data_IF_015677170650
#
_entry.id   IF_015677170650
#
_cell.length_a   1.000
_cell.length_b   1.000
_cell.length_c   1.000
_cell.angle_alpha   90.00
_cell.angle_beta   90.00
_cell.angle_gamma   90.00
#
_symmetry.space_group_name_H-M   'P 1'
#
loop_
_entity.id
_entity.type
_entity.pdbx_description
1 polymer ?
#
# COMPACT_ATOMS: atom_id res chain seq x y z
N UNK A 1 -64.03 -49.81 -28.31
CA UNK A 1 -63.32 -50.51 -27.24
C UNK A 1 -61.69 -50.60 -26.86
N UNK A 2 -61.00 -49.50 -27.00
CA UNK A 2 -59.25 -49.61 -27.65
C UNK A 2 -58.59 -49.24 -26.09
N UNK A 3 -57.65 -50.22 -25.72
CA UNK A 3 -57.15 -50.10 -24.25
C UNK A 3 -55.50 -49.40 -24.00
N UNK A 4 -55.73 -48.19 -24.39
CA UNK A 4 -54.51 -47.39 -24.73
C UNK A 4 -53.50 -47.80 -22.97
N UNK A 5 -52.49 -48.75 -22.64
CA UNK A 5 -51.66 -49.34 -21.85
C UNK A 5 -50.40 -49.50 -22.27
N UNK A 6 -49.72 -50.01 -23.71
CA UNK A 6 -48.75 -50.21 -23.83
C UNK A 6 -47.88 -48.54 -24.38
N UNK A 7 -48.66 -48.00 -24.78
CA UNK A 7 -48.39 -46.45 -25.22
C UNK A 7 -47.82 -45.47 -24.54
N UNK A 8 -48.70 -45.59 -22.74
CA UNK A 8 -48.21 -44.61 -21.65
C UNK A 8 -47.23 -45.33 -21.30
N UNK A 9 -47.10 -46.75 -21.04
CA UNK A 9 -46.11 -47.24 -20.61
C UNK A 9 -44.60 -46.86 -21.25
N UNK A 10 -44.51 -46.85 -22.56
CA UNK A 10 -43.50 -46.44 -23.36
C UNK A 10 -42.92 -45.31 -23.16
N UNK A 11 -43.80 -44.07 -23.20
CA UNK A 11 -43.96 -42.73 -22.72
C UNK A 11 -43.22 -42.89 -21.71
N UNK A 12 -43.78 -42.96 -20.52
CA UNK A 12 -43.04 -43.42 -19.20
C UNK A 12 -41.40 -43.64 -19.32
N UNK A 13 -41.51 -44.94 -19.60
CA UNK A 13 -39.88 -45.64 -19.72
C UNK A 13 -39.29 -44.34 -20.25
N UNK A 14 -39.21 -43.91 -21.12
CA UNK A 14 -38.49 -43.65 -22.52
C UNK A 14 -38.16 -42.06 -21.61
N UNK A 15 -39.20 -41.42 -21.07
CA UNK A 15 -38.75 -40.38 -19.91
C UNK A 15 -37.75 -40.36 -18.99
N UNK A 16 -38.36 -41.25 -18.00
CA UNK A 16 -37.40 -41.98 -17.25
C UNK A 16 -35.48 -41.91 -17.79
N UNK A 17 -35.51 -42.77 -19.22
CA UNK A 17 -34.18 -42.90 -19.61
C UNK A 17 -33.90 -41.51 -20.10
N UNK A 18 -34.39 -40.54 -20.42
CA UNK A 18 -34.14 -39.36 -21.04
C UNK A 18 -34.21 -38.52 -19.75
N UNK A 19 -34.21 -38.78 -18.77
CA UNK A 19 -33.68 -38.05 -17.11
C UNK A 19 -32.96 -38.51 -16.99
N UNK A 20 -32.58 -40.14 -17.41
CA UNK A 20 -31.27 -40.09 -16.70
C UNK A 20 -29.80 -40.05 -17.56
N UNK A 21 -30.22 -39.64 -18.80
CA UNK A 21 -28.88 -39.15 -19.53
C UNK A 21 -28.76 -38.21 -19.34
N UNK A 22 -29.60 -36.91 -18.97
CA UNK A 22 -29.20 -35.78 -18.39
C UNK A 22 -28.41 -35.59 -16.95
N UNK A 23 -27.30 -36.79 -17.35
CA UNK A 23 -26.40 -36.61 -15.67
C UNK A 23 -25.30 -35.39 -15.64
N UNK A 24 -24.43 -35.93 -15.28
CA UNK A 24 -23.27 -34.52 -14.93
C UNK A 24 -23.05 -33.69 -15.88
N UNK A 25 -23.74 -34.25 -17.72
CA UNK A 25 -23.69 -32.94 -18.25
C UNK A 25 -24.40 -31.70 -17.67
N UNK A 26 -25.52 -31.71 -16.93
CA UNK A 26 -26.53 -31.44 -16.82
C UNK A 26 -26.02 -30.13 -15.99
N UNK A 27 -24.98 -30.54 -14.98
CA UNK A 27 -24.24 -29.74 -14.02
C UNK A 27 -23.44 -28.95 -14.43
N UNK A 28 -23.22 -28.73 -15.52
CA UNK A 28 -22.48 -27.80 -16.09
C UNK A 28 -23.09 -26.60 -16.32
N UNK A 29 -23.96 -26.35 -17.24
CA UNK A 29 -24.94 -25.49 -17.71
C UNK A 29 -26.12 -24.84 -16.24
N UNK A 30 -26.11 -25.84 -15.51
CA UNK A 30 -26.15 -25.59 -13.55
C UNK A 30 -25.22 -24.64 -12.83
N UNK A 31 -24.12 -24.80 -13.27
CA UNK A 31 -23.28 -23.99 -12.93
C UNK A 31 -22.90 -23.26 -13.74
N UNK A 32 -22.67 -22.72 -14.49
CA UNK A 32 -23.19 -21.19 -15.46
C UNK A 32 -24.10 -20.33 -15.18
N UNK A 33 -25.51 -20.82 -15.14
CA UNK A 33 -26.05 -19.93 -14.43
C UNK A 33 -26.26 -20.01 -12.93
N UNK A 34 -25.58 -20.77 -12.21
CA UNK A 34 -25.22 -20.10 -10.66
C UNK A 34 -24.37 -18.94 -10.99
N UNK A 35 -22.98 -19.36 -11.85
CA UNK A 35 -21.99 -17.93 -11.99
C UNK A 35 -22.50 -16.74 -12.54
N UNK A 36 -23.40 -16.66 -13.63
CA UNK A 36 -23.83 -15.84 -13.92
C UNK A 36 -24.82 -14.78 -12.86
N UNK A 37 -25.40 -15.48 -12.34
CA UNK A 37 -25.97 -14.74 -10.56
C UNK A 37 -25.74 -14.03 -9.75
N UNK A 38 -23.76 -14.44 -10.15
CA UNK A 38 -23.04 -13.69 -9.09
C UNK A 38 -22.95 -12.67 -9.28
N UNK A 39 -22.69 -11.89 -8.34
CA UNK A 39 -22.80 -10.06 -8.60
C UNK A 39 -21.27 -10.08 -9.33
N UNK A 40 -21.07 -8.91 -9.96
CA UNK A 40 -19.49 -8.71 -10.54
C UNK A 40 -18.87 -7.86 -9.26
N UNK A 41 -17.29 -8.54 -9.67
CA UNK A 41 -16.39 -8.14 -9.11
C UNK A 41 -16.48 -6.77 -8.96
N UNK A 42 -15.56 -6.08 -8.18
CA UNK A 42 -15.79 -4.70 -7.64
C UNK A 42 -13.75 -4.39 -7.56
N UNK A 43 -13.59 -3.14 -8.13
CA UNK A 43 -12.40 -2.69 -8.40
C UNK A 43 -12.30 -2.11 -7.30
N UNK A 44 -11.37 -1.98 -6.10
CA UNK A 44 -11.30 -1.39 -4.64
C UNK A 44 -9.66 -0.79 -4.70
N UNK A 45 -9.53 0.30 -3.87
CA UNK A 45 -8.47 0.67 -3.66
C UNK A 45 -7.52 0.25 -2.81
N UNK A 46 -6.86 -0.54 -2.23
CA UNK A 46 -5.61 -0.72 -1.16
C UNK A 46 -4.66 0.38 -1.24
N UNK A 47 -4.61 0.58 0.12
CA UNK A 47 -3.58 1.87 0.79
C UNK A 47 -2.60 1.57 1.71
N UNK A 48 -1.33 1.27 0.69
CA UNK A 48 -0.25 0.91 1.72
C UNK A 48 0.72 2.09 1.95
N UNK A 49 1.32 1.90 3.58
CA UNK A 49 1.99 3.07 3.79
C UNK A 49 3.19 2.59 4.43
N UNK A 50 4.66 3.36 4.16
CA UNK A 50 5.81 3.37 4.85
C UNK A 50 6.13 4.74 5.43
N UNK A 51 6.60 4.49 6.90
CA UNK A 51 6.79 5.29 7.32
C UNK A 51 8.04 5.25 8.17
N UNK A 52 8.90 6.53 8.08
CA UNK A 52 9.99 6.48 8.58
C UNK A 52 10.19 7.95 9.43
N UNK A 53 9.84 7.60 10.57
CA UNK A 53 10.05 8.86 11.89
C UNK A 53 11.02 8.37 12.72
N UNK A 54 11.36 9.64 13.34
CA UNK A 54 12.29 9.62 14.35
C UNK A 54 12.36 11.18 15.17
N UNK A 55 12.82 10.65 16.56
CA UNK A 55 12.49 11.40 17.79
C UNK A 55 13.99 11.88 18.11
N UNK A 56 14.79 13.21 17.86
CA UNK A 56 16.34 13.30 18.25
C UNK A 56 16.41 13.19 19.93
N UNK A 57 17.14 12.47 20.70
CA UNK A 57 17.42 12.69 21.67
C UNK A 57 18.92 12.63 21.95
N UNK A 58 19.75 13.53 23.21
CA UNK A 58 20.97 13.59 23.42
C UNK A 58 21.17 13.01 24.73
N UNK A 59 22.59 12.56 24.78
CA UNK A 59 22.49 11.66 25.80
C UNK A 59 23.03 12.68 26.94
N UNK A 60 23.02 12.94 28.60
CA UNK A 60 23.13 13.60 29.19
C UNK A 60 24.59 14.41 29.44
N UNK A 61 25.48 13.71 29.22
CA UNK A 61 26.78 14.28 29.03
C UNK A 61 27.25 14.96 27.70
N UNK A 62 26.23 15.03 26.59
CA UNK A 62 26.17 15.66 25.23
C UNK A 62 25.16 16.46 25.05
N UNK A 63 24.58 17.14 26.00
CA UNK A 63 23.32 17.86 25.36
C UNK A 63 23.40 18.99 24.36
N UNK A 64 24.77 19.62 23.87
CA UNK A 64 25.19 20.01 22.82
C UNK A 64 25.06 19.98 21.52
N UNK A 65 25.27 17.84 21.51
CA UNK A 65 25.67 17.08 20.40
C UNK A 65 24.62 16.82 19.77
N UNK A 66 24.60 17.17 18.34
CA UNK A 66 23.75 16.51 17.33
C UNK A 66 23.82 15.43 17.27
N UNK A 67 22.69 14.86 17.03
CA UNK A 67 22.76 12.69 16.72
C UNK A 67 22.34 12.58 15.20
N UNK A 68 23.08 12.12 14.47
CA UNK A 68 22.55 11.48 13.59
C UNK A 68 21.43 9.83 13.15
N UNK A 69 20.37 10.25 12.33
CA UNK A 69 19.58 9.19 12.53
C UNK A 69 19.55 8.78 10.55
N UNK A 70 20.00 7.35 10.21
CA UNK A 70 19.25 7.25 8.73
C UNK A 70 19.24 5.59 9.01
N UNK A 71 17.87 5.63 7.63
CA UNK A 71 17.32 4.77 7.40
C UNK A 71 17.01 3.90 6.46
N UNK A 72 16.95 3.00 5.76
CA UNK A 72 16.48 2.69 4.25
C UNK A 72 15.40 1.46 4.31
N UNK A 73 14.43 1.32 4.12
CA UNK A 73 13.12 0.79 3.34
C UNK A 73 12.90 0.88 2.10
N UNK A 74 12.90 -0.55 1.54
CA UNK A 74 12.69 -1.00 0.86
C UNK A 74 10.65 -1.27 0.12
N UNK A 75 10.07 -1.36 -1.37
CA UNK A 75 9.29 -1.88 -1.47
C UNK A 75 8.85 -2.48 -2.82
N UNK A 76 8.06 -3.44 -2.64
CA UNK A 76 7.64 -3.51 -4.73
C UNK A 76 6.74 -3.03 -4.64
N UNK A 77 7.09 -3.00 -6.21
CA UNK A 77 5.82 -1.70 -7.14
C UNK A 77 5.72 -3.02 -8.67
N UNK A 78 4.30 -3.16 -8.35
CA UNK A 78 3.71 -3.90 -9.94
C UNK A 78 3.03 -3.01 -10.40
N UNK A 79 2.40 -3.75 -11.54
CA UNK A 79 1.55 -3.26 -12.26
C UNK A 79 0.04 -2.83 -11.80
N UNK A 80 -0.11 -3.20 -10.99
CA UNK A 80 -1.65 -3.14 -9.46
C UNK A 80 -1.28 -1.67 -9.04
N UNK A 81 0.34 -0.77 -8.95
CA UNK A 81 0.23 0.19 -8.40
C UNK A 81 -0.15 1.25 -9.43
N UNK A 82 -1.10 2.10 -9.23
CA UNK A 82 -1.46 3.29 -9.63
C UNK A 82 -0.72 4.55 -9.47
N UNK A 83 -0.68 4.86 -7.52
CA UNK A 83 0.04 6.27 -7.82
C UNK A 83 0.58 5.79 -5.91
N UNK A 84 2.09 6.33 -6.29
CA UNK A 84 3.01 6.74 -5.29
C UNK A 84 3.17 8.04 -4.69
N UNK A 85 3.02 8.11 -3.80
CA UNK A 85 2.56 10.09 -3.27
C UNK A 85 4.14 9.58 -1.37
N UNK A 86 4.31 10.95 -2.18
CA UNK A 86 6.15 11.16 -1.17
C UNK A 86 5.34 12.32 -0.29
N UNK A 87 5.97 12.69 0.82
CA UNK A 87 5.54 13.23 1.86
C UNK A 87 6.52 13.61 2.88
N UNK A 88 7.41 14.83 3.80
CA UNK A 88 7.92 14.78 4.36
C UNK A 88 7.52 16.31 5.14
N UNK A 89 7.76 15.92 6.59
CA UNK A 89 7.72 17.00 7.41
C UNK A 89 8.60 16.68 8.72
N UNK A 90 9.13 18.21 8.81
CA UNK A 90 9.93 17.88 9.76
C UNK A 90 9.67 19.07 10.92
N UNK A 91 9.51 18.80 12.47
CA UNK A 91 9.74 19.82 13.62
C UNK A 91 10.92 20.19 14.25
N UNK A 92 11.82 21.29 14.00
CA UNK A 92 13.12 21.74 14.00
C UNK A 92 12.64 22.83 14.90
N UNK A 93 12.53 23.09 16.04
CA UNK A 93 11.93 24.36 16.95
C UNK A 93 13.34 25.02 17.82
N UNK A 94 14.57 23.84 17.89
CA UNK A 94 15.73 24.58 18.41
C UNK A 94 16.47 26.01 18.43
N UNK A 95 15.74 26.81 16.85
CA UNK A 95 16.46 28.23 17.07
C UNK A 95 15.21 29.35 17.56
N UNK A 96 14.78 28.44 18.30
CA UNK A 96 13.57 29.55 19.31
C UNK A 96 13.68 29.20 20.72
N UNK A 97 14.65 28.54 20.97
CA UNK A 97 14.74 28.07 21.88
C UNK A 97 16.56 28.34 22.75
N UNK A 98 17.31 28.04 21.64
CA UNK A 98 18.42 28.43 22.45
C UNK A 98 19.79 28.75 21.26
N UNK A 99 19.40 30.28 21.63
CA UNK A 99 20.39 31.22 20.41
C UNK A 99 22.10 30.69 20.76
N UNK A 100 22.82 30.33 19.80
CA UNK A 100 24.13 30.39 20.02
C UNK A 100 24.90 29.24 19.69
N UNK A 101 23.58 27.83 19.06
CA UNK A 101 23.95 26.61 18.84
C UNK A 101 23.94 26.59 17.03
N UNK A 102 25.09 25.91 16.50
CA UNK A 102 25.32 25.79 15.38
C UNK A 102 23.95 24.72 14.52
N UNK A 103 23.53 25.93 14.18
CA UNK A 103 21.76 25.38 13.23
C UNK A 103 22.62 24.93 11.46
N UNK A 104 23.16 25.04 11.11
CA UNK A 104 23.68 24.46 9.57
C UNK A 104 24.14 23.29 9.85
N UNK A 105 23.85 22.37 10.85
CA UNK A 105 24.15 20.51 10.84
C UNK A 105 23.49 19.91 11.03
N UNK A 106 21.84 20.83 11.11
CA UNK A 106 20.55 20.11 11.34
C UNK A 106 19.90 20.01 9.67
N UNK A 107 19.63 18.84 9.39
CA UNK A 107 19.12 18.43 8.41
C UNK A 107 17.96 17.30 8.32
N UNK A 108 17.42 17.01 7.75
CA UNK A 108 16.54 15.38 7.27
C UNK A 108 16.55 15.65 5.84
N UNK A 109 17.10 14.81 5.16
CA UNK A 109 17.41 14.41 4.00
C UNK A 109 16.51 13.13 3.75
N UNK A 110 15.54 13.26 2.38
CA UNK A 110 14.81 11.92 1.96
C UNK A 110 15.16 12.07 0.65
N UNK A 111 15.19 10.20 0.24
CA UNK A 111 15.47 10.84 -1.45
C UNK A 111 14.41 9.08 -1.44
N UNK A 112 13.67 9.19 -2.82
CA UNK A 112 12.93 7.94 -3.33
C UNK A 112 13.74 7.40 -4.78
N UNK A 113 14.14 6.41 -4.66
CA UNK A 113 15.09 5.69 -5.89
C UNK A 113 13.65 4.82 -6.00
N UNK A 114 13.58 4.82 -7.34
CA UNK A 114 13.06 3.47 -8.08
C UNK A 114 14.13 2.69 -8.57
N UNK A 115 12.65 1.44 -9.04
CA UNK A 115 13.40 0.33 -9.61
C UNK A 115 14.80 -0.20 -10.65
N UNK A 116 14.98 1.20 -11.13
CA UNK A 116 15.68 1.59 -12.22
C UNK A 116 17.18 2.37 -11.81
N UNK A 117 16.64 2.57 -10.60
CA UNK A 117 18.02 3.53 -9.84
C UNK A 117 18.06 4.71 -10.04
N UNK A 118 16.70 5.09 -10.60
CA UNK A 118 16.45 6.62 -10.98
C UNK A 118 16.09 7.78 -9.55
N UNK A 119 16.58 8.38 -9.16
CA UNK A 119 16.44 9.00 -8.01
C UNK A 119 15.00 10.24 -8.42
N UNK A 120 13.59 9.62 -8.12
CA UNK A 120 12.50 10.41 -8.58
C UNK A 120 11.87 11.13 -7.56
N UNK A 121 12.13 11.33 -6.28
CA UNK A 121 12.06 12.33 -5.26
C UNK A 121 13.26 12.60 -4.57
N UNK A 122 13.36 13.71 -4.34
CA UNK A 122 14.78 14.39 -3.29
C UNK A 122 14.08 15.37 -2.75
N UNK A 123 14.39 15.73 -1.18
CA UNK A 123 13.81 16.37 -0.40
C UNK A 123 14.90 17.10 0.92
N UNK A 124 15.03 17.86 0.88
CA UNK A 124 16.34 18.54 2.22
C UNK A 124 15.57 19.74 3.20
N UNK A 125 15.31 19.92 3.88
CA UNK A 125 14.66 20.44 5.10
C UNK A 125 15.67 20.57 6.03
N UNK A 126 15.50 21.65 6.84
CA UNK A 126 16.82 22.10 7.64
C UNK A 126 15.86 22.95 8.80
N UNK A 127 14.66 22.91 8.28
CA UNK A 127 13.83 23.90 9.59
C UNK A 127 12.38 23.60 9.67
N UNK A 128 12.17 23.74 10.66
CA UNK A 128 10.41 23.31 10.83
C UNK A 128 9.46 23.51 9.93
N UNK A 129 9.59 22.80 8.72
CA UNK A 129 9.01 22.72 7.37
C UNK A 129 7.95 21.54 7.37
N UNK A 130 6.74 21.42 6.24
CA UNK A 130 6.28 20.64 5.62
C UNK A 130 6.16 21.01 4.32
N UNK A 131 7.09 20.50 3.49
CA UNK A 131 6.95 19.98 2.27
C UNK A 131 5.23 19.98 1.24
N UNK A 132 5.45 20.27 0.10
CA UNK A 132 3.84 19.61 -0.51
C UNK A 132 4.27 18.28 -1.21
N UNK A 133 2.89 17.48 -1.23
CA UNK A 133 2.66 16.07 -1.16
C UNK A 133 3.32 15.39 -2.97
N UNK A 134 4.58 15.22 -3.02
CA UNK A 134 4.84 14.48 -4.66
C UNK A 134 4.44 13.56 -5.43
N UNK A 135 3.75 13.58 -5.68
CA UNK A 135 2.75 12.14 -6.11
C UNK A 135 2.73 12.25 -7.86
N UNK A 136 3.74 10.52 -8.16
CA UNK A 136 4.02 9.55 -9.36
C UNK A 136 2.69 8.78 -9.59
N UNK A 137 2.22 8.65 -10.76
CA UNK A 137 1.50 8.32 -11.57
C UNK A 137 1.98 7.27 -12.48
N UNK A 138 0.92 6.14 -13.53
CA UNK A 138 1.62 5.54 -14.21
C UNK A 138 2.68 6.05 -15.66
N UNK A 139 3.17 5.65 -16.28
CA UNK A 139 4.12 4.54 -16.24
C UNK A 139 5.43 4.65 -14.91
N UNK A 140 4.92 3.68 -13.82
CA UNK A 140 5.90 3.49 -12.86
C UNK A 140 6.42 2.16 -13.32
N UNK A 141 8.12 2.46 -12.87
CA UNK A 141 8.67 1.50 -12.88
C UNK A 141 8.59 0.35 -12.00
N UNK A 142 8.44 -0.63 -12.95
CA UNK A 142 7.85 -2.36 -11.97
C UNK A 142 9.53 -2.56 -11.24
N UNK A 143 8.93 -3.01 -9.79
CA UNK A 143 10.69 -3.53 -8.84
C UNK A 143 10.57 -3.34 -7.89
N UNK A 144 11.74 -2.94 -7.28
CA UNK A 144 12.14 -2.43 -5.72
C UNK A 144 12.20 -1.18 -5.69
N UNK A 145 11.28 -0.22 -4.98
CA UNK A 145 11.90 1.00 -5.15
C UNK A 145 12.51 1.04 -3.47
N UNK A 146 13.50 2.23 -3.31
CA UNK A 146 13.96 2.32 -2.37
C UNK A 146 13.99 3.47 -1.73
N UNK A 147 12.97 3.93 -0.23
CA UNK A 147 13.13 4.88 0.68
C UNK A 147 14.46 5.16 1.23
N UNK A 148 15.16 6.28 1.55
CA UNK A 148 16.37 6.01 1.84
C UNK A 148 16.25 7.46 2.79
N UNK A 149 16.78 7.67 3.97
CA UNK A 149 16.15 9.15 4.95
C UNK A 149 17.72 8.86 5.38
N UNK A 150 18.30 9.98 5.40
CA UNK A 150 19.74 10.89 6.45
C UNK A 150 18.94 11.90 6.88
N UNK A 151 19.57 11.90 7.80
CA UNK A 151 18.79 13.11 9.29
C UNK A 151 19.64 13.65 10.73
N UNK A 152 20.01 14.88 10.81
CA UNK A 152 20.88 15.30 11.93
C UNK A 152 19.80 16.34 12.84
N UNK A 153 19.86 16.20 13.76
CA UNK A 153 19.16 16.64 14.47
C UNK A 153 19.42 16.66 16.01
N UNK A 154 18.78 17.62 17.07
CA UNK A 154 18.93 18.06 18.48
C UNK A 154 17.76 17.51 19.27
N UNK A 155 18.15 17.25 20.50
CA UNK A 155 17.27 16.88 21.28
C UNK A 155 17.51 16.53 22.75
N UNK A 156 16.94 16.90 23.71
CA UNK A 156 17.19 17.42 25.13
C UNK A 156 16.07 16.29 25.76
N UNK A 157 16.51 15.25 26.72
CA UNK A 157 15.55 14.49 28.06
C UNK A 157 15.57 14.83 29.05
N UNK A 158 16.65 15.91 30.17
CA UNK A 158 16.46 15.61 31.26
C UNK A 158 15.26 16.67 31.71
N UNK A 159 15.27 17.63 30.65
CA UNK A 159 14.30 18.79 31.17
C UNK A 159 13.26 18.68 29.92
N UNK A 160 13.02 18.11 28.76
CA UNK A 160 12.24 17.89 27.97
C UNK A 160 11.70 19.28 26.96
N UNK A 161 12.38 19.96 26.99
CA UNK A 161 12.72 21.54 26.45
C UNK A 161 12.12 21.77 25.15
N UNK A 162 13.76 20.94 24.51
CA UNK A 162 13.45 21.04 22.83
C UNK A 162 13.58 19.56 22.22
N UNK A 163 12.88 18.62 21.61
CA UNK A 163 13.35 17.62 20.55
C UNK A 163 13.26 18.11 18.82
N UNK A 164 13.84 17.84 18.02
CA UNK A 164 13.84 17.84 16.63
C UNK A 164 12.96 16.28 16.34
N UNK A 165 12.25 16.62 15.54
CA UNK A 165 11.66 15.54 15.47
C UNK A 165 11.38 15.37 13.33
N UNK A 166 11.10 14.61 12.73
CA UNK A 166 10.73 14.34 11.28
C UNK A 166 9.82 12.79 11.13
N UNK A 167 8.89 13.31 10.13
CA UNK A 167 8.16 11.72 9.74
C UNK A 167 7.89 12.45 7.99
N UNK A 168 8.97 11.17 7.43
CA UNK A 168 8.73 10.76 5.79
C UNK A 168 7.57 9.44 6.01
N UNK A 169 6.66 9.92 5.17
CA UNK A 169 5.53 9.19 4.80
C UNK A 169 5.74 9.04 3.12
N UNK A 170 5.68 7.78 2.99
CA UNK A 170 5.42 7.29 1.35
C UNK A 170 3.77 6.47 1.72
N UNK A 171 2.96 6.79 0.82
CA UNK A 171 1.67 5.79 0.57
C UNK A 171 1.47 5.12 -0.90
N UNK A 172 1.23 4.17 -0.78
CA UNK A 172 1.78 3.25 -2.57
C UNK A 172 -0.40 3.17 -2.54
N UNK A 173 -0.81 3.70 -3.42
CA UNK A 173 -2.15 3.30 -4.33
C UNK A 173 -2.42 2.08 -4.92
N UNK A 174 -3.00 1.28 -4.82
CA UNK A 174 -3.35 -0.08 -5.34
C UNK A 174 -4.74 -0.32 -6.10
N UNK A 175 -5.29 -0.88 -6.94
CA UNK A 175 -6.03 -1.22 -7.51
C UNK A 175 -6.03 -2.70 -7.15
N UNK A 176 -6.90 -3.30 -6.81
CA UNK A 176 -7.29 -4.89 -6.38
C UNK A 176 -8.90 -5.51 -7.24
N UNK A 177 -9.27 -6.23 -7.23
CA UNK A 177 -10.51 -6.80 -7.47
C UNK A 177 -10.85 -7.63 -6.39
N UNK A 178 -12.24 -7.59 -5.73
CA UNK A 178 -13.05 -7.74 -4.68
C UNK A 178 -13.90 -8.73 -5.33
N UNK A 179 -13.54 -9.79 -4.89
CA UNK A 179 -14.77 -10.70 -5.28
C UNK A 179 -15.96 -11.02 -4.14
N UNK A 180 -17.50 -10.84 -4.41
CA UNK A 180 -18.42 -10.74 -3.33
C UNK A 180 -18.30 -12.17 -2.67
N UNK A 181 -18.06 -13.22 -3.23
CA UNK A 181 -17.63 -14.43 -1.89
C UNK A 181 -16.44 -14.91 -1.62
N UNK A 182 -15.40 -13.72 -1.66
CA UNK A 182 -13.92 -14.48 -1.02
C UNK A 182 -13.36 -13.33 -0.09
N UNK A 183 -12.99 -13.89 0.70
CA UNK A 183 -12.19 -12.53 1.61
C UNK A 183 -10.64 -12.56 0.95
N UNK A 184 -10.39 -11.52 0.56
CA UNK A 184 -9.20 -11.05 0.00
C UNK A 184 -9.48 -10.44 -0.97
N UNK A 185 -8.14 -9.65 -1.49
CA UNK A 185 -8.25 -8.78 -2.74
C UNK A 185 -7.03 -10.03 -3.36
N UNK A 186 -8.02 -9.66 -4.99
CA UNK A 186 -6.94 -10.59 -5.73
C UNK A 186 -6.67 -9.34 -7.33
N UNK A 187 -5.48 -9.44 -7.22
CA UNK A 187 -4.60 -9.05 -8.38
C UNK A 187 -4.51 -9.81 -9.47
N UNK A 188 -4.35 -9.02 -11.02
CA UNK A 188 -4.10 -9.49 -12.29
C UNK A 188 -2.63 -10.15 -12.63
#
# INVERSE_FOLDING_TARGET
>A
MMRPKPAMSAFMMLAILMASSMGCIGLVPAREFMEDLRPEPKEIEVKDKINASHVFTTDATDIQGSTSYSTSQTFEVDSDVVEISAYISAAMPLELILPGIPTDVRFVRASLTDANGEQVWFEEVTETERKMVATFQQPLAEGTWTLTVDARGYGEEIANIYKDSFQVLIKIERQCWQYPNEVGCAYD
#
